data_IF_953370390047
#
_entry.id   IF_953370390047
#
_cell.length_a   1.000
_cell.length_b   1.000
_cell.length_c   1.000
_cell.angle_alpha   90.00
_cell.angle_beta   90.00
_cell.angle_gamma   90.00
#
_symmetry.space_group_name_H-M   'P 1'
#
loop_
_entity.id
_entity.type
_entity.pdbx_description
1 polymer ?
#
# COMPACT_ATOMS: atom_id res chain seq x y z
N UNK A 1 19.80 23.97 -13.43
CA UNK A 1 19.79 22.98 -12.41
C UNK A 1 18.99 22.88 -11.26
N UNK A 2 17.85 24.11 -10.77
CA UNK A 2 16.87 24.08 -10.19
C UNK A 2 15.81 23.83 -10.66
N UNK A 3 14.98 24.38 -11.56
CA UNK A 3 14.16 24.09 -12.28
C UNK A 3 13.60 22.67 -12.57
N UNK A 4 14.64 21.80 -12.52
CA UNK A 4 14.53 20.51 -13.16
C UNK A 4 14.27 19.67 -11.78
N UNK A 5 15.04 20.21 -10.25
CA UNK A 5 14.35 19.59 -9.39
C UNK A 5 13.12 19.46 -9.11
N UNK A 6 12.40 21.02 -9.14
CA UNK A 6 11.08 20.90 -8.94
C UNK A 6 10.43 20.43 -9.59
N UNK A 7 10.52 19.64 -10.86
CA UNK A 7 9.44 18.89 -11.71
C UNK A 7 9.69 17.57 -11.38
N UNK A 8 11.03 16.83 -10.49
CA UNK A 8 11.34 15.81 -10.14
C UNK A 8 10.61 16.12 -8.32
N UNK A 9 9.93 17.13 -7.31
CA UNK A 9 9.65 16.71 -6.73
C UNK A 9 8.18 16.66 -6.83
N UNK A 10 7.59 17.57 -8.04
CA UNK A 10 6.02 17.22 -7.93
C UNK A 10 5.76 15.95 -8.40
N UNK A 11 6.84 15.49 -9.72
CA UNK A 11 6.30 13.96 -9.87
C UNK A 11 6.46 12.79 -8.94
N UNK A 12 7.42 13.50 -7.73
CA UNK A 12 7.23 12.12 -6.80
C UNK A 12 5.87 12.24 -6.18
N UNK A 13 5.89 13.55 -5.60
CA UNK A 13 4.76 13.54 -4.56
C UNK A 13 3.42 13.03 -5.37
N UNK A 14 3.34 13.40 -6.89
CA UNK A 14 2.14 13.08 -7.39
C UNK A 14 2.13 11.60 -7.52
N UNK A 15 3.56 10.94 -7.82
CA UNK A 15 3.34 9.14 -7.73
C UNK A 15 2.74 8.97 -6.27
N UNK A 16 3.59 9.48 -5.31
CA UNK A 16 3.53 8.85 -3.81
C UNK A 16 1.86 9.05 -3.46
N UNK A 17 1.07 9.93 -3.85
CA UNK A 17 -0.52 9.96 -3.85
C UNK A 17 -1.17 8.83 -4.47
N UNK A 18 -0.71 8.92 -5.45
CA UNK A 18 -1.42 7.64 -6.60
C UNK A 18 -1.05 6.39 -5.41
N UNK A 19 -0.17 6.12 -5.27
CA UNK A 19 0.47 4.48 -4.76
C UNK A 19 -0.49 4.44 -3.20
N UNK A 20 -0.64 5.65 -3.12
CA UNK A 20 -1.28 5.92 -1.37
C UNK A 20 -2.86 5.26 -1.54
N UNK A 21 -3.45 6.03 -2.92
CA UNK A 21 -4.52 5.35 -2.78
C UNK A 21 -4.95 4.33 -3.43
N UNK A 22 -3.80 3.44 -4.00
CA UNK A 22 -3.63 2.05 -4.60
C UNK A 22 -3.69 1.07 -3.38
N UNK A 23 -2.58 1.24 -2.42
CA UNK A 23 -2.26 0.90 -1.37
C UNK A 23 -4.20 0.88 -0.90
N UNK A 24 -4.39 1.75 -0.30
CA UNK A 24 -5.78 1.87 0.77
C UNK A 24 -7.05 1.14 -0.17
N UNK A 25 -7.18 1.09 -1.41
CA UNK A 25 -8.08 0.38 -2.20
C UNK A 25 -8.04 -0.84 -2.12
N UNK A 26 -6.73 -1.53 -2.56
CA UNK A 26 -6.16 -2.97 -2.29
C UNK A 26 -6.07 -3.59 -0.45
N UNK A 27 -6.10 -2.77 0.03
CA UNK A 27 -6.83 -3.56 1.73
C UNK A 27 -8.17 -3.29 1.99
N UNK A 28 -9.10 -2.58 1.10
CA UNK A 28 -10.24 -3.12 1.34
C UNK A 28 -10.79 -4.51 0.69
N UNK A 29 -10.59 -5.37 -0.08
CA UNK A 29 -10.12 -6.84 -0.37
C UNK A 29 -10.18 -7.48 0.48
N UNK A 30 -8.76 -6.87 1.94
CA UNK A 30 -8.58 -8.17 3.00
C UNK A 30 -10.18 -8.54 3.65
N UNK A 31 -10.49 -9.44 3.39
CA UNK A 31 -11.33 -10.02 4.31
C UNK A 31 -11.05 -10.44 6.11
N UNK A 32 -11.29 -10.10 6.74
CA UNK A 32 -11.80 -10.14 8.25
C UNK A 32 -11.46 -11.02 8.63
N UNK A 33 -10.11 -11.78 9.61
CA UNK A 33 -10.32 -12.97 9.76
C UNK A 33 -11.71 -13.59 10.65
N UNK A 34 -11.93 -14.74 10.84
CA UNK A 34 -13.50 -15.80 11.07
C UNK A 34 -13.49 -15.57 12.39
N UNK A 35 -12.41 -15.44 13.58
CA UNK A 35 -12.39 -14.98 14.61
C UNK A 35 -11.69 -13.81 14.86
N UNK A 36 -11.80 -13.26 16.35
CA UNK A 36 -11.12 -11.70 16.56
C UNK A 36 -10.40 -12.40 17.81
N UNK A 37 -9.33 -12.90 17.04
CA UNK A 37 -8.12 -13.68 17.95
C UNK A 37 -6.89 -13.06 16.57
N UNK A 38 -5.69 -12.71 17.34
CA UNK A 38 -4.71 -12.39 16.57
C UNK A 38 -3.63 -13.28 16.19
N UNK A 39 -3.75 -15.05 16.47
CA UNK A 39 -3.58 -15.93 15.63
C UNK A 39 -4.21 -16.20 14.62
N UNK A 40 -5.36 -15.77 14.74
CA UNK A 40 -6.36 -15.87 13.05
C UNK A 40 -5.82 -15.46 11.77
N UNK A 41 -4.86 -14.31 11.98
CA UNK A 41 -3.92 -13.30 10.86
C UNK A 41 -2.80 -14.14 11.04
N UNK A 42 -2.24 -15.00 11.52
CA UNK A 42 -1.86 -16.28 10.98
C UNK A 42 -1.54 -16.54 9.59
N UNK A 43 -2.65 -16.93 9.09
CA UNK A 43 -3.02 -17.56 7.80
C UNK A 43 -2.95 -16.33 6.76
N UNK A 44 -3.39 -15.85 6.74
CA UNK A 44 -3.95 -14.43 6.57
C UNK A 44 -2.78 -13.60 5.80
N UNK A 45 -1.43 -13.89 6.37
CA UNK A 45 -0.12 -13.24 5.92
C UNK A 45 0.35 -13.46 4.77
N UNK A 46 0.00 -14.67 3.90
CA UNK A 46 1.04 -14.52 2.86
C UNK A 46 -0.03 -13.86 1.77
N UNK A 47 -1.54 -13.13 1.66
CA UNK A 47 -2.15 -12.51 0.87
C UNK A 47 -1.67 -11.22 1.34
N UNK A 48 -1.44 -10.83 2.44
CA UNK A 48 -0.76 -9.40 2.49
C UNK A 48 0.81 -9.10 2.44
N UNK A 49 1.22 -10.18 2.52
CA UNK A 49 2.73 -10.09 1.49
C UNK A 49 2.60 -9.99 0.25
N UNK A 50 1.62 -10.53 -0.77
CA UNK A 50 1.32 -10.50 -2.29
C UNK A 50 0.91 -9.20 -2.30
N UNK A 51 0.23 -8.06 -1.55
CA UNK A 51 0.25 -6.46 -1.03
C UNK A 51 0.92 -6.03 -1.49
N UNK A 52 2.38 -6.34 -1.39
CA UNK A 52 3.33 -5.79 -0.64
C UNK A 52 4.15 -5.51 -2.17
N UNK A 53 4.86 -4.40 -2.97
CA UNK A 53 5.08 -4.28 -3.97
C UNK A 53 6.83 -4.49 -3.56
N UNK A 54 7.96 -4.79 -4.09
CA UNK A 54 8.85 -5.09 -3.94
C UNK A 54 10.41 -3.65 -4.22
#
# INVERSE_FOLDING_TARGET
MREEKTTADRLAAFSDAVFAVIVTVMVLELTAPDQPAFSALWPLWPTAISYAPP
#
